data_IF_917958641951
#
_entry.id   IF_917958641951
#
_cell.length_a   1.000
_cell.length_b   1.000
_cell.length_c   1.000
_cell.angle_alpha   90.00
_cell.angle_beta   90.00
_cell.angle_gamma   90.00
#
_symmetry.space_group_name_H-M   'P 1'
#
loop_
_entity.id
_entity.type
_entity.pdbx_description
1 polymer ?
#
# COMPACT_ATOMS: atom_id res chain seq x y z
N UNK A 1 -16.67 5.49 22.58
CA UNK A 1 -16.88 5.52 20.75
C UNK A 1 -17.50 4.33 20.50
N UNK A 2 -18.73 4.09 19.30
CA UNK A 2 -19.17 2.90 19.44
C UNK A 2 -18.34 2.13 18.70
N UNK A 3 -18.82 0.73 18.72
CA UNK A 3 -17.68 -0.62 18.29
C UNK A 3 -18.10 -0.53 17.05
N UNK A 4 -17.06 -0.30 15.91
CA UNK A 4 -17.46 -0.60 14.50
C UNK A 4 -17.97 -1.55 14.74
N UNK A 5 -18.90 -2.93 14.99
CA UNK A 5 -19.58 -3.84 14.84
C UNK A 5 -21.02 -3.07 14.59
N UNK A 6 -21.40 -2.21 15.33
CA UNK A 6 -22.14 -1.31 16.18
C UNK A 6 -22.88 -0.89 14.72
N UNK A 7 -22.06 -0.45 13.79
CA UNK A 7 -22.57 1.01 12.71
C UNK A 7 -23.32 0.49 12.41
N UNK A 8 -24.50 0.97 12.16
CA UNK A 8 -26.18 0.85 11.29
C UNK A 8 -25.44 0.09 9.69
N UNK A 9 -26.33 -0.32 9.63
CA UNK A 9 -26.20 -1.26 7.93
C UNK A 9 -27.34 -1.20 7.57
N UNK A 10 -27.22 -0.22 6.28
CA UNK A 10 -28.36 0.50 5.46
C UNK A 10 -28.85 -1.03 4.65
N UNK A 11 -30.05 -1.01 3.84
CA UNK A 11 -30.73 -1.19 2.69
C UNK A 11 -29.88 -0.79 1.43
N UNK A 12 -29.80 -1.64 0.34
CA UNK A 12 -29.52 -1.12 -1.21
C UNK A 12 -30.65 -0.19 -1.20
N UNK A 13 -31.91 -0.54 -0.91
CA UNK A 13 -32.91 1.08 -0.87
C UNK A 13 -32.51 2.31 -0.39
N UNK A 14 -31.89 2.14 1.01
CA UNK A 14 -31.72 3.29 1.51
C UNK A 14 -30.79 3.50 0.81
N UNK A 15 -29.40 3.19 0.51
CA UNK A 15 -28.54 3.41 0.21
C UNK A 15 -28.52 4.49 -1.14
N UNK A 16 -29.31 3.69 -2.32
CA UNK A 16 -29.79 4.73 -3.08
C UNK A 16 -30.61 5.72 -3.05
N UNK A 17 -31.57 5.52 -2.26
CA UNK A 17 -32.23 6.97 -1.99
C UNK A 17 -31.50 7.63 -1.45
N UNK A 18 -30.20 7.81 -0.61
CA UNK A 18 -28.74 8.57 -0.75
C UNK A 18 -28.10 8.94 -1.43
N UNK A 19 -28.32 8.80 -2.43
CA UNK A 19 -27.01 9.15 -3.52
C UNK A 19 -25.99 7.52 -3.68
N UNK A 20 -25.84 7.12 -3.02
CA UNK A 20 -24.68 5.71 -3.24
C UNK A 20 -24.72 4.82 -4.02
N UNK A 21 -24.13 4.11 -4.29
CA UNK A 21 -24.22 2.91 -5.42
C UNK A 21 -24.60 1.70 -4.67
N UNK A 22 -25.56 0.91 -5.15
CA UNK A 22 -26.69 0.25 -4.68
C UNK A 22 -26.31 -1.57 -5.38
N UNK A 23 -25.01 -1.50 -5.67
CA UNK A 23 -24.33 -2.63 -5.62
C UNK A 23 -25.21 -3.93 -5.68
N UNK A 24 -25.65 -5.07 -5.89
CA UNK A 24 -26.41 -6.34 -6.23
C UNK A 24 -27.08 -6.69 -5.12
N UNK A 25 -27.94 -6.33 -4.66
CA UNK A 25 -28.70 -5.96 -3.63
C UNK A 25 -27.71 -6.17 -2.05
N UNK A 26 -26.90 -5.88 -1.77
CA UNK A 26 -25.76 -5.81 -0.24
C UNK A 26 -26.18 -5.19 0.57
N UNK A 27 -26.05 -5.25 1.75
CA UNK A 27 -26.37 -4.52 2.90
C UNK A 27 -25.34 -3.74 2.68
N UNK A 28 -25.21 -2.47 3.02
CA UNK A 28 -24.40 -1.22 2.82
C UNK A 28 -24.15 -0.75 4.10
N UNK A 29 -22.63 -0.59 4.25
CA UNK A 29 -22.36 0.36 5.67
C UNK A 29 -21.55 1.53 5.23
N UNK A 30 -22.36 3.57 5.53
CA UNK A 30 -21.30 4.39 5.51
C UNK A 30 -20.72 4.48 6.15
N UNK A 31 -19.39 5.74 6.33
CA UNK A 31 -18.68 5.92 7.23
C UNK A 31 -18.30 7.05 6.47
N UNK A 32 -19.20 8.26 7.64
CA UNK A 32 -18.49 10.12 7.27
C UNK A 32 -17.15 9.97 8.08
N UNK A 33 -16.24 10.50 6.85
CA UNK A 33 -15.03 10.65 6.76
C UNK A 33 -14.89 12.00 7.28
N UNK A 34 -13.85 12.17 8.07
CA UNK A 34 -13.54 13.61 8.72
C UNK A 34 -12.26 14.44 7.92
N UNK A 35 -12.67 15.70 7.96
CA UNK A 35 -11.69 16.31 7.12
C UNK A 35 -10.21 15.68 8.31
N UNK A 36 -9.28 16.23 6.76
CA UNK A 36 -7.73 15.72 7.51
C UNK A 36 -7.70 14.04 6.82
N UNK A 37 -6.42 13.47 7.45
CA UNK A 37 -6.16 12.17 7.21
C UNK A 37 -6.79 11.02 7.82
N UNK A 38 -7.50 10.20 7.08
CA UNK A 38 -8.26 9.34 7.60
C UNK A 38 -8.34 8.05 7.09
N UNK A 39 -8.40 6.44 7.61
CA UNK A 39 -8.13 5.80 7.24
C UNK A 39 -9.46 4.46 7.25
N UNK A 40 -9.91 3.86 6.36
CA UNK A 40 -10.82 2.87 6.70
C UNK A 40 -10.59 1.76 6.32
N UNK A 41 -10.13 0.37 6.79
CA UNK A 41 -9.94 -0.93 7.03
C UNK A 41 -11.49 -2.24 6.70
N UNK A 42 -11.07 -3.02 5.56
CA UNK A 42 -12.02 -4.21 5.16
C UNK A 42 -11.21 -5.39 5.58
N UNK A 43 -11.72 -6.45 6.61
CA UNK A 43 -11.23 -7.91 6.71
C UNK A 43 -12.29 -8.92 6.19
N UNK A 44 -11.88 -9.54 5.22
CA UNK A 44 -12.62 -10.71 4.65
C UNK A 44 -12.58 -11.87 5.87
N UNK A 45 -13.96 -12.82 5.54
CA UNK A 45 -13.77 -14.05 6.80
C UNK A 45 -12.56 -14.87 5.87
N UNK A 46 -11.67 -14.92 5.08
CA UNK A 46 -10.35 -15.19 4.77
C UNK A 46 -8.96 -14.65 5.37
N UNK A 47 -9.43 -13.58 5.76
CA UNK A 47 -8.30 -12.70 6.71
C UNK A 47 -7.91 -11.85 5.81
N UNK A 48 -8.59 -11.46 4.77
CA UNK A 48 -8.02 -10.33 3.63
C UNK A 48 -8.26 -9.49 4.04
N UNK A 49 -6.89 -8.27 3.60
CA UNK A 49 -7.68 -6.86 4.05
C UNK A 49 -6.87 -5.80 3.27
N UNK A 50 -8.11 -5.17 3.04
CA UNK A 50 -8.21 -3.87 2.61
C UNK A 50 -8.19 -2.79 3.14
N UNK A 51 -6.69 -1.41 2.51
CA UNK A 51 -7.50 -0.44 3.64
C UNK A 51 -7.36 1.38 2.30
N UNK A 52 -8.22 1.75 2.53
CA UNK A 52 -8.70 2.76 2.10
C UNK A 52 -7.66 3.59 3.17
N UNK A 53 -7.03 5.06 2.11
CA UNK A 53 -6.47 6.38 2.84
C UNK A 53 -6.99 7.75 2.52
N UNK A 54 -7.79 8.01 2.90
CA UNK A 54 -8.57 9.37 2.60
C UNK A 54 -7.62 10.56 2.79
N UNK A 55 -6.78 11.41 1.96
CA UNK A 55 -6.11 12.61 2.34
C UNK A 55 -6.52 13.62 1.26
N UNK A 56 -6.36 14.74 2.05
CA UNK A 56 -6.11 15.78 1.11
C UNK A 56 -5.40 16.72 0.40
N UNK A 57 -5.36 17.61 -0.37
CA UNK A 57 -3.55 18.09 -0.70
C UNK A 57 -3.51 19.29 0.35
N UNK A 58 -4.09 19.21 1.59
CA UNK A 58 -3.63 19.88 2.72
C UNK A 58 -4.04 18.92 3.62
N UNK A 59 -3.05 19.14 4.97
CA UNK A 59 -3.22 17.95 5.57
C UNK A 59 -4.80 18.22 6.85
N UNK A 60 -5.32 19.52 6.46
CA UNK A 60 -6.62 19.69 7.22
C UNK A 60 -7.78 20.10 6.74
N UNK A 61 -8.09 19.53 5.49
CA UNK A 61 -8.95 20.05 4.65
C UNK A 61 -9.69 18.37 4.24
N UNK A 62 -10.64 18.51 2.98
CA UNK A 62 -11.09 17.65 2.79
C UNK A 62 -10.65 16.95 2.27
N UNK A 63 -10.91 15.78 1.74
CA UNK A 63 -10.03 14.65 1.06
C UNK A 63 -10.59 14.71 -0.21
N UNK A 64 -9.31 14.38 -1.34
CA UNK A 64 -9.39 15.12 -2.48
C UNK A 64 -9.23 13.99 -3.27
N UNK A 65 -8.51 12.45 -2.67
CA UNK A 65 -7.85 11.77 -3.21
C UNK A 65 -7.83 10.44 -1.98
N UNK A 66 -8.58 9.37 -2.95
CA UNK A 66 -7.92 7.85 -2.11
C UNK A 66 -7.07 7.12 -2.32
N UNK A 67 -6.13 6.18 -1.63
CA UNK A 67 -5.19 5.42 -1.41
C UNK A 67 -5.89 4.08 -1.29
N UNK A 68 -5.56 2.95 -2.13
CA UNK A 68 -6.22 1.95 -1.43
C UNK A 68 -5.31 0.70 -1.82
N UNK A 69 -4.63 0.17 -0.65
CA UNK A 69 -3.93 -0.37 -0.54
C UNK A 69 -4.37 -2.36 -0.09
N UNK A 70 -4.02 -3.47 -0.87
CA UNK A 70 -4.49 -4.58 -1.12
C UNK A 70 -3.10 -5.13 0.36
N UNK A 71 -3.50 -5.59 1.50
CA UNK A 71 -1.85 -6.52 1.64
C UNK A 71 -1.70 -7.92 1.72
N UNK A 72 -2.37 -8.31 1.19
CA UNK A 72 -2.55 -10.18 1.01
C UNK A 72 -2.29 -11.05 0.03
N UNK A 73 -1.23 -10.00 -1.04
CA UNK A 73 -0.74 -10.77 -2.33
C UNK A 73 0.41 -11.49 -2.13
N UNK A 74 1.22 -11.05 -1.03
CA UNK A 74 2.22 -11.60 -1.26
C UNK A 74 3.62 -11.28 -1.57
N UNK A 75 3.50 -10.15 -2.62
CA UNK A 75 4.05 -9.93 -3.35
C UNK A 75 4.46 -8.37 -2.80
N UNK A 76 5.47 -7.32 -3.08
CA UNK A 76 5.97 -5.99 -2.80
C UNK A 76 6.91 -5.76 -3.96
N UNK A 77 6.45 -4.05 -4.33
CA UNK A 77 7.74 -3.35 -5.06
C UNK A 77 8.30 -2.51 -4.25
N UNK A 78 9.24 -1.74 -4.32
CA UNK A 78 9.90 -0.62 -4.00
C UNK A 78 9.32 0.43 -3.32
N UNK A 79 9.04 1.17 -2.00
CA UNK A 79 8.38 2.52 -2.49
C UNK A 79 8.99 3.66 -1.96
N UNK A 80 8.66 4.88 -1.48
CA UNK A 80 9.85 5.93 -1.96
C UNK A 80 9.97 6.48 -0.97
N UNK A 81 9.96 5.46 0.40
CA UNK A 81 10.32 5.43 1.77
C UNK A 81 11.55 4.26 1.82
N UNK A 82 12.05 4.08 0.70
CA UNK A 82 12.59 2.86 0.36
C UNK A 82 12.24 1.83 1.78
N UNK A 83 11.35 1.47 2.05
CA UNK A 83 10.65 0.50 2.18
C UNK A 83 9.90 -0.50 1.04
N UNK A 84 8.84 -1.50 1.16
CA UNK A 84 8.16 -2.41 0.54
C UNK A 84 6.68 -1.89 0.07
N UNK A 85 5.76 -1.64 -0.69
CA UNK A 85 4.91 -1.51 -0.53
C UNK A 85 3.79 -2.84 -1.29
N UNK A 86 3.11 -3.72 -1.01
CA UNK A 86 2.23 -4.57 -1.25
C UNK A 86 2.21 -4.20 -2.43
N UNK A 87 1.33 -5.05 -3.62
CA UNK A 87 1.50 -5.12 -5.20
C UNK A 87 -0.22 -5.84 -4.83
N UNK A 88 -1.52 -5.38 -6.31
CA UNK A 88 -2.15 -5.78 -6.16
C UNK A 88 -2.82 -5.39 -7.86
N UNK A 89 -3.80 -6.73 -8.17
CA UNK A 89 -4.16 -6.38 -9.34
C UNK A 89 -5.78 -5.66 -9.24
N UNK A 90 -5.48 -4.28 -9.92
CA UNK A 90 -6.64 -3.55 -10.16
C UNK A 90 -7.25 -3.40 -11.90
N UNK A 91 -8.34 -3.55 -12.34
CA UNK A 91 -8.82 -2.56 -13.66
C UNK A 91 -9.85 -1.90 -13.29
N UNK A 92 -10.20 -0.77 -13.92
CA UNK A 92 -11.40 -0.24 -14.18
C UNK A 92 -12.14 -0.66 -15.10
N UNK A 93 -13.53 -0.35 -14.80
CA UNK A 93 -14.70 -0.79 -16.10
C UNK A 93 -15.49 0.66 -16.66
N UNK A 94 -15.28 0.25 -17.97
CA UNK A 94 -15.86 1.57 -18.63
C UNK A 94 -16.95 0.64 -19.31
N UNK A 95 -17.97 2.09 -20.31
CA UNK A 95 -18.67 1.49 -20.80
C UNK A 95 -18.22 0.92 -21.72
N UNK A 96 -19.30 -0.41 -22.52
CA UNK A 96 -19.57 -1.02 -23.03
C UNK A 96 -17.77 -2.58 -22.65
N UNK A 97 -17.76 -2.43 -21.55
CA UNK A 97 -17.25 -3.55 -20.35
C UNK A 97 -15.19 -3.39 -20.61
N UNK A 98 -14.74 -2.43 -21.69
CA UNK A 98 -13.76 -2.24 -21.49
C UNK A 98 -12.81 -1.88 -20.48
N UNK A 99 -11.88 -2.56 -20.20
CA UNK A 99 -10.91 -2.41 -19.21
C UNK A 99 -9.93 -1.09 -19.31
N UNK A 100 -9.37 -0.74 -18.58
CA UNK A 100 -8.66 0.55 -18.17
C UNK A 100 -7.87 0.81 -17.08
N UNK A 101 -6.89 0.91 -17.31
CA UNK A 101 -5.53 1.26 -16.54
C UNK A 101 -5.43 3.11 -16.27
N UNK A 102 -4.83 3.75 -17.00
CA UNK A 102 -4.69 5.07 -16.83
C UNK A 102 -6.36 5.67 -17.77
N UNK A 103 -7.28 6.61 -16.63
CA UNK A 103 -8.10 7.31 -17.33
C UNK A 103 -7.63 8.38 -17.87
N UNK A 104 -6.63 8.92 -17.07
CA UNK A 104 -6.69 10.40 -17.48
C UNK A 104 -6.61 11.23 -18.56
N UNK A 105 -6.28 10.49 -19.63
CA UNK A 105 -6.46 11.04 -20.96
C UNK A 105 -7.57 10.69 -21.66
N UNK A 106 -8.53 10.19 -20.97
CA UNK A 106 -9.49 9.84 -21.87
C UNK A 106 -10.76 10.98 -21.84
N UNK A 107 -11.73 11.14 -23.10
CA UNK A 107 -12.69 12.00 -22.68
C UNK A 107 -13.98 11.59 -21.61
N UNK A 108 -15.21 12.39 -21.12
CA UNK A 108 -15.38 11.93 -19.75
C UNK A 108 -16.38 10.98 -20.09
N UNK A 109 -17.16 10.43 -21.94
CA UNK A 109 -17.98 9.68 -21.98
C UNK A 109 -16.96 7.95 -21.64
N UNK A 110 -16.12 8.23 -21.69
CA UNK A 110 -14.73 7.38 -21.79
C UNK A 110 -14.68 6.78 -20.26
N UNK A 111 -14.55 8.09 -19.12
CA UNK A 111 -14.26 7.50 -18.10
C UNK A 111 -14.62 6.05 -17.30
N UNK A 112 -14.09 5.52 -16.64
CA UNK A 112 -14.66 4.29 -15.87
C UNK A 112 -15.31 4.71 -14.64
N UNK A 113 -16.45 3.57 -14.30
CA UNK A 113 -17.71 3.50 -13.71
C UNK A 113 -17.20 3.24 -12.43
N UNK A 114 -16.31 1.99 -12.71
CA UNK A 114 -15.82 1.20 -11.29
C UNK A 114 -14.29 0.60 -11.26
N UNK A 115 -13.68 0.83 -10.08
CA UNK A 115 -12.40 0.55 -10.35
C UNK A 115 -12.64 -1.20 -9.23
N UNK A 116 -12.24 -2.07 -9.80
CA UNK A 116 -12.02 -3.42 -9.46
C UNK A 116 -11.00 -3.82 -8.75
N UNK A 117 -10.86 -3.92 -7.54
CA UNK A 117 -9.71 -4.74 -6.58
C UNK A 117 -9.57 -6.43 -7.02
N UNK A 118 -8.75 -6.63 -7.49
CA UNK A 118 -8.33 -8.43 -7.25
C UNK A 118 -8.14 -8.72 -5.96
N UNK A 119 -9.36 -9.42 -5.17
CA UNK A 119 -8.59 -10.14 -4.14
C UNK A 119 -8.18 -11.71 -4.22
N UNK A 120 -7.13 -11.70 -4.49
CA UNK A 120 -6.97 -13.33 -4.64
C UNK A 120 -7.09 -14.55 -3.10
N UNK A 121 -7.47 -15.68 -4.26
CA UNK A 121 -8.20 -16.45 -2.88
C UNK A 121 -7.27 -17.15 -2.00
N UNK A 122 -7.25 -17.03 -1.28
CA UNK A 122 -6.31 -17.30 0.13
C UNK A 122 -5.83 -18.75 -0.24
N UNK A 123 -4.32 -18.74 -0.41
CA UNK A 123 -3.57 -19.85 -0.94
C UNK A 123 -2.71 -19.74 -2.19
N UNK A 124 -3.74 -18.81 -2.94
CA UNK A 124 -3.07 -18.31 -4.38
C UNK A 124 -1.86 -17.34 -4.68
N UNK A 125 -1.34 -16.80 -2.80
CA UNK A 125 -0.34 -15.42 -3.41
C UNK A 125 1.21 -16.80 -3.66
N UNK A 126 1.84 -15.50 -4.55
CA UNK A 126 3.04 -15.75 -4.44
C UNK A 126 3.78 -15.85 -3.33
N UNK A 127 5.01 -16.65 -3.48
CA UNK A 127 5.77 -17.47 -2.38
C UNK A 127 6.42 -15.66 -1.63
N UNK A 128 5.95 -14.96 -0.02
CA UNK A 128 6.65 -14.17 -0.10
C UNK A 128 8.20 -14.53 -0.41
N UNK A 129 8.75 -13.02 -0.48
CA UNK A 129 10.35 -12.90 -0.18
C UNK A 129 10.68 -13.17 1.06
N UNK A 130 11.74 -13.93 1.11
CA UNK A 130 11.70 -14.26 2.60
C UNK A 130 13.17 -13.05 3.33
N UNK A 131 12.76 -12.97 4.95
CA UNK A 131 12.27 -11.86 5.49
C UNK A 131 14.17 -11.40 5.28
N UNK A 132 15.07 -12.03 4.66
CA UNK A 132 16.51 -11.83 4.92
C UNK A 132 16.67 -11.49 2.88
N UNK A 133 15.81 -11.31 2.06
CA UNK A 133 16.08 -10.48 0.87
C UNK A 133 15.79 -9.17 0.80
N UNK A 134 15.06 -8.40 1.79
CA UNK A 134 14.47 -7.03 1.85
C UNK A 134 16.15 -6.58 1.94
N UNK A 135 16.04 -5.12 1.20
CA UNK A 135 17.06 -4.47 1.52
C UNK A 135 16.58 -3.77 2.46
N UNK A 136 17.95 -2.99 3.36
CA UNK A 136 17.95 -2.43 4.58
C UNK A 136 17.02 -1.24 4.22
N UNK A 137 16.10 -0.99 5.54
CA UNK A 137 15.94 0.29 5.62
C UNK A 137 16.85 1.28 5.55
N UNK A 138 16.52 2.67 5.01
CA UNK A 138 17.38 3.78 4.67
C UNK A 138 18.12 4.51 5.86
N UNK A 139 17.13 4.37 7.00
CA UNK A 139 17.57 4.87 8.64
C UNK A 139 19.24 3.77 8.89
N UNK A 140 18.80 3.00 8.67
CA UNK A 140 19.85 1.53 9.00
C UNK A 140 21.14 1.80 8.05
N UNK A 141 20.39 2.07 6.87
CA UNK A 141 21.65 2.30 5.39
C UNK A 141 22.47 3.32 5.43
N UNK A 142 21.79 4.57 6.52
CA UNK A 142 22.43 5.81 6.56
C UNK A 142 23.39 5.63 7.56
N UNK A 143 22.86 4.98 8.55
CA UNK A 143 24.18 4.49 9.80
C UNK A 143 25.16 3.61 9.30
N UNK A 144 24.89 2.88 8.85
CA UNK A 144 26.17 2.45 8.15
C UNK A 144 26.99 3.17 7.04
N UNK A 145 26.37 3.69 6.54
CA UNK A 145 27.56 4.60 5.67
C UNK A 145 28.18 5.67 6.43
N UNK A 146 27.49 6.34 7.22
CA UNK A 146 28.24 6.76 8.30
C UNK A 146 29.39 6.40 9.19
N UNK A 147 29.19 4.98 9.32
CA UNK A 147 30.24 4.30 10.19
C UNK A 147 31.65 4.05 9.24
N UNK A 148 30.99 3.27 7.63
CA UNK A 148 32.08 3.26 6.35
C UNK A 148 32.61 4.50 6.20
N UNK A 149 31.95 5.83 6.30
CA UNK A 149 32.69 7.20 6.14
C UNK A 149 33.82 7.01 7.70
N UNK A 150 34.06 6.94 8.54
CA UNK A 150 34.11 6.49 9.89
C UNK A 150 35.95 6.13 9.82
N UNK A 151 35.21 4.90 9.76
CA UNK A 151 36.16 3.83 9.41
C UNK A 151 37.24 4.36 8.13
N UNK A 152 36.81 4.81 6.97
CA UNK A 152 37.64 5.46 6.18
C UNK A 152 38.62 6.58 6.15
N UNK A 153 37.89 7.25 7.39
CA UNK A 153 38.54 8.83 7.51
C UNK A 153 39.93 8.26 8.94
N UNK A 154 39.65 7.44 9.18
CA UNK A 154 40.60 6.87 10.75
C UNK A 154 41.09 5.40 10.59
N UNK A 155 41.41 4.66 9.29
CA UNK A 155 42.15 3.42 9.45
C UNK A 155 42.64 3.01 9.99
N UNK A 156 43.55 3.51 11.07
CA UNK A 156 44.72 2.59 11.70
C UNK A 156 44.09 2.62 13.75
N UNK A 157 43.00 3.33 14.00
CA UNK A 157 42.17 3.38 14.64
C UNK A 157 41.19 1.84 14.71
N UNK A 158 40.91 1.36 13.86
CA UNK A 158 39.63 0.37 13.85
C UNK A 158 40.46 -1.30 13.33
N UNK A 159 39.79 -2.07 14.37
CA UNK A 159 40.54 -3.58 14.14
C UNK A 159 40.21 -4.26 12.79
N UNK A 160 41.07 -5.47 11.80
CA UNK A 160 40.82 -5.92 11.06
C UNK A 160 39.85 -6.56 10.20
N UNK A 161 38.75 -7.07 11.96
CA UNK A 161 37.86 -7.49 11.68
C UNK A 161 36.78 -6.58 11.34
N UNK A 162 36.47 -5.39 11.79
CA UNK A 162 35.86 -4.07 11.90
C UNK A 162 35.31 -4.18 10.07
N UNK A 163 36.49 -3.93 9.37
CA UNK A 163 36.77 -3.60 8.35
C UNK A 163 36.26 -4.91 7.37
N UNK A 164 36.00 -5.60 7.55
CA UNK A 164 36.10 -7.13 6.82
C UNK A 164 34.34 -7.16 7.16
N UNK A 165 33.67 -7.44 8.49
CA UNK A 165 32.72 -7.33 8.78
C UNK A 165 31.53 -6.22 7.88
N UNK A 166 32.23 -4.79 7.44
CA UNK A 166 31.83 -3.49 7.24
C UNK A 166 31.52 -3.75 5.87
N UNK A 167 32.86 -4.44 4.99
CA UNK A 167 32.79 -4.68 3.57
C UNK A 167 32.02 -5.65 3.20
N UNK A 168 31.64 -6.76 3.87
CA UNK A 168 30.54 -7.85 3.91
C UNK A 168 29.43 -7.76 3.64
N UNK A 169 29.14 -6.40 4.75
CA UNK A 169 27.57 -6.12 5.26
C UNK A 169 27.13 -4.82 3.93
N UNK A 170 28.17 -4.13 3.47
CA UNK A 170 28.14 -2.90 2.42
C UNK A 170 27.81 -3.98 1.09
N UNK A 171 28.67 -5.31 0.79
CA UNK A 171 28.54 -5.45 -0.56
C UNK A 171 27.43 -6.61 -0.48
N UNK A 172 26.91 -7.41 0.92
CA UNK A 172 25.53 -7.85 0.90
C UNK A 172 24.40 -6.43 0.25
N UNK A 173 24.30 -5.74 0.98
CA UNK A 173 23.56 -4.64 0.54
C UNK A 173 23.33 -3.92 -0.41
N UNK A 174 24.33 -3.69 -1.49
CA UNK A 174 24.57 -3.73 -2.72
C UNK A 174 23.82 -4.38 -3.55
N UNK A 175 24.00 -5.94 -3.15
CA UNK A 175 23.93 -7.04 -4.18
C UNK A 175 22.22 -7.11 -4.19
N UNK A 176 21.72 -7.02 -2.77
CA UNK A 176 20.58 -6.85 -2.73
C UNK A 176 19.59 -5.36 -2.97
N UNK A 177 20.31 -4.77 -3.39
CA UNK A 177 19.46 -3.48 -3.93
C UNK A 177 19.85 -3.42 -5.52
N UNK A 178 21.06 -3.84 -6.09
CA UNK A 178 20.95 -4.22 -7.35
C UNK A 178 19.99 -4.90 -8.03
N UNK A 179 19.05 -5.93 -7.51
CA UNK A 179 18.20 -7.34 -8.07
C UNK A 179 16.72 -6.48 -8.11
#
# INVERSE_FOLDING_TARGET
MPDITDLPVMTRADAVSLGFAGYNDVPHRCVDVPDGAFTITARTSEGRRVTFCFMGKSYDGPARFCDIQFHDRGTTIPNADNGVSPTFNAFAITRGGRHIIDSRPLDEDEKPSILVLLMEKAGDEPPRPAPDRLPMKDHDLATLLDRAAMVLADPHEHVLTDHGDLVDTLTAEAARRRR
#
